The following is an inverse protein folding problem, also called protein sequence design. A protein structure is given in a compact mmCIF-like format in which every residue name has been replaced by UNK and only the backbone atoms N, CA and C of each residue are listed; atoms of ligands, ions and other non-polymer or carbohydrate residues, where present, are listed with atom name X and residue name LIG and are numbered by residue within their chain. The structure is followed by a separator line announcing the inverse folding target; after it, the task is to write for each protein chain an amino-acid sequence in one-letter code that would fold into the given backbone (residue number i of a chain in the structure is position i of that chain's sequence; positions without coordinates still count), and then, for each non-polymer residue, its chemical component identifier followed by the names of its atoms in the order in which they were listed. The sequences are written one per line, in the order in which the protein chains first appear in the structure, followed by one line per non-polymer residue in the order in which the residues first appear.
data_IF_112786869096
#
_entry.id   IF_112786869096
#
_cell.length_a   1.000
_cell.length_b   1.000
_cell.length_c   1.000
_cell.angle_alpha   90.00
_cell.angle_beta   90.00
_cell.angle_gamma   90.00
#
_symmetry.space_group_name_H-M   'P 1'
#
loop_
_entity.id
_entity.type
_entity.pdbx_description
1 polymer ?
#
# COMPACT_ATOMS: atom_id res chain seq x y z
N UNK A 1 7.20 14.83 -5.82
CA UNK A 1 7.36 13.59 -5.34
C UNK A 1 7.09 13.52 -4.45
N UNK A 2 6.82 12.16 -3.79
CA UNK A 2 5.60 11.94 -2.46
C UNK A 2 6.94 11.03 -1.47
N UNK A 3 7.22 10.91 -1.18
CA UNK A 3 8.03 9.39 -0.21
C UNK A 3 7.77 10.04 1.11
N UNK A 4 7.56 8.84 1.74
CA UNK A 4 7.51 8.47 3.50
C UNK A 4 7.28 7.66 3.83
N UNK A 5 6.92 7.49 5.31
CA UNK A 5 6.83 5.79 6.28
C UNK A 5 5.61 5.30 6.64
N UNK A 6 5.70 4.32 6.29
CA UNK A 6 4.11 3.39 7.68
C UNK A 6 4.61 3.25 8.60
N UNK A 7 3.55 4.04 9.45
CA UNK A 7 3.30 4.42 10.86
C UNK A 7 4.16 5.28 11.36
N UNK A 8 4.95 5.29 13.11
CA UNK A 8 5.41 5.60 13.54
C UNK A 8 6.78 4.93 13.77
N UNK A 9 7.96 5.62 13.13
CA UNK A 9 8.94 4.77 13.04
C UNK A 9 9.63 4.19 14.68
N UNK A 10 10.06 3.47 14.70
CA UNK A 10 10.42 2.44 15.98
C UNK A 10 11.96 3.64 16.62
N UNK A 11 12.49 3.83 15.79
CA UNK A 11 13.55 5.13 15.99
C UNK A 11 13.74 6.26 16.72
N UNK A 12 11.79 6.84 16.20
CA UNK A 12 10.92 8.09 16.25
C UNK A 12 10.81 7.96 17.92
N UNK A 13 11.73 8.61 18.97
CA UNK A 13 10.82 8.58 20.41
C UNK A 13 10.58 10.25 21.14
N UNK A 14 9.51 11.47 19.95
CA UNK A 14 9.62 12.01 20.19
C UNK A 14 7.70 12.08 20.37
N UNK A 15 7.12 13.38 20.52
CA UNK A 15 5.86 12.94 20.56
C UNK A 15 5.16 12.91 18.78
N UNK A 16 3.95 12.36 18.83
CA UNK A 16 2.98 12.08 17.55
C UNK A 16 3.05 13.71 16.78
N UNK A 17 2.55 14.84 17.19
CA UNK A 17 3.03 15.92 16.86
C UNK A 17 4.06 16.47 16.16
N UNK A 18 5.05 16.29 16.93
CA UNK A 18 6.55 16.44 16.21
C UNK A 18 7.01 15.30 14.74
N UNK A 19 6.42 14.38 15.14
CA UNK A 19 7.10 13.40 14.08
C UNK A 19 7.30 13.83 12.39
N UNK A 20 6.44 15.35 12.52
CA UNK A 20 6.02 15.60 10.97
C UNK A 20 7.42 16.51 10.84
N UNK A 21 7.96 17.50 11.62
CA UNK A 21 8.83 18.27 11.87
C UNK A 21 10.48 17.14 11.74
N UNK A 22 10.20 16.39 12.60
CA UNK A 22 11.72 14.81 12.24
C UNK A 22 11.65 14.81 10.91
N UNK A 23 10.21 14.48 10.36
CA UNK A 23 10.63 13.44 8.95
C UNK A 23 10.83 14.91 8.06
N UNK A 24 10.25 15.81 8.45
CA UNK A 24 10.96 17.22 7.04
C UNK A 24 12.41 17.48 7.33
N UNK A 25 12.93 16.85 8.49
CA UNK A 25 14.16 17.21 8.49
C UNK A 25 15.20 15.85 7.55
N UNK A 26 14.74 15.29 7.49
CA UNK A 26 14.90 14.26 6.17
C UNK A 26 14.75 14.08 5.03
N UNK A 27 13.41 15.21 4.47
CA UNK A 27 12.86 15.90 3.65
C UNK A 27 11.91 15.16 2.95
N UNK A 28 11.59 14.05 4.18
CA UNK A 28 10.11 12.58 3.61
C UNK A 28 9.05 14.45 4.01
N UNK A 29 8.01 14.08 3.04
CA UNK A 29 6.35 14.64 3.28
C UNK A 29 5.06 13.71 2.90
N UNK A 30 5.64 12.42 3.52
CA UNK A 30 4.76 12.04 3.46
C UNK A 30 3.99 10.91 4.63
N UNK A 31 3.08 10.32 5.38
CA UNK A 31 2.71 9.39 6.21
C UNK A 31 1.59 7.98 6.16
N UNK A 32 2.08 7.40 6.00
CA UNK A 32 0.93 6.37 5.81
C UNK A 32 -0.22 6.10 7.40
N UNK A 33 -1.13 6.76 7.73
CA UNK A 33 -1.77 6.52 8.88
C UNK A 33 -2.13 4.61 9.01
N UNK A 34 -1.44 3.90 10.31
CA UNK A 34 -1.37 2.73 10.07
C UNK A 34 -3.28 2.43 11.29
N UNK A 35 -4.16 1.99 10.34
CA UNK A 35 -5.40 2.26 11.65
C UNK A 35 -5.64 0.65 11.64
N UNK A 36 -4.37 -0.16 12.36
CA UNK A 36 -4.27 -1.65 12.64
C UNK A 36 -5.19 -2.08 13.21
N UNK A 37 -6.08 -1.36 14.22
CA UNK A 37 -7.49 -1.66 15.04
C UNK A 37 -8.54 -1.32 14.73
N UNK A 38 -8.73 -0.24 13.36
CA UNK A 38 -9.78 0.45 13.36
C UNK A 38 -9.53 1.73 12.95
N UNK A 39 -10.50 1.94 12.26
CA UNK A 39 -10.86 3.70 11.66
C UNK A 39 -10.86 5.04 12.74
N UNK A 40 -9.93 4.83 13.68
CA UNK A 40 -10.14 5.32 14.77
C UNK A 40 -8.66 6.37 15.05
N UNK A 41 -9.61 7.90 14.90
CA UNK A 41 -8.30 8.62 15.27
C UNK A 41 -8.74 9.84 16.02
N UNK A 42 -8.15 10.15 17.30
CA UNK A 42 -8.36 10.89 18.45
C UNK A 42 -8.49 12.64 17.21
N UNK A 43 -9.60 13.49 17.97
CA UNK A 43 -9.79 14.91 17.51
C UNK A 43 -8.66 15.30 17.75
N UNK A 44 -7.76 15.25 18.63
CA UNK A 44 -6.61 15.54 18.99
C UNK A 44 -5.30 15.43 17.44
N UNK A 45 -5.20 14.20 17.11
CA UNK A 45 -4.37 13.64 16.46
C UNK A 45 -4.98 14.56 14.53
N UNK A 46 -6.41 14.36 14.83
CA UNK A 46 -7.01 14.63 13.40
C UNK A 46 -6.82 16.38 13.10
N UNK A 47 -6.48 16.75 13.82
CA UNK A 47 -6.74 18.26 14.25
C UNK A 47 -5.13 18.42 13.44
N UNK A 48 -4.04 17.56 14.42
CA UNK A 48 -2.39 17.68 13.81
C UNK A 48 -2.27 17.26 12.65
N UNK A 49 -3.42 16.39 11.76
CA UNK A 49 -3.12 15.65 10.70
C UNK A 49 -3.67 16.78 9.52
N UNK A 50 -4.59 17.55 9.60
CA UNK A 50 -5.20 18.73 9.40
C UNK A 50 -4.22 19.96 8.66
N UNK A 51 -3.66 20.28 10.29
CA UNK A 51 -2.50 21.21 9.82
C UNK A 51 -1.37 21.35 9.37
N UNK A 52 -0.80 19.58 9.02
CA UNK A 52 0.36 18.99 8.68
C UNK A 52 0.11 19.41 7.24
N UNK A 53 -1.05 19.05 6.90
CA UNK A 53 -1.18 18.72 5.07
C UNK A 53 -1.44 20.18 4.73
N UNK A 54 -1.68 21.04 5.31
CA UNK A 54 -1.94 22.90 5.28
C UNK A 54 -0.39 23.17 4.95
N UNK A 55 0.80 22.45 5.69
CA UNK A 55 1.99 22.90 5.43
C UNK A 55 2.48 21.81 4.16
N UNK A 56 1.54 21.20 3.42
CA UNK A 56 1.86 20.82 2.23
C UNK A 56 2.13 19.12 2.79
N UNK A 57 2.31 18.20 4.02
CA UNK A 57 2.39 17.28 4.42
C UNK A 57 1.66 16.34 3.77
N UNK A 58 1.75 15.14 2.79
CA UNK A 58 0.93 14.06 2.39
C UNK A 58 0.12 13.12 3.48
N UNK A 59 -0.89 12.71 3.54
CA UNK A 59 -0.78 11.50 4.04
C UNK A 59 -1.95 10.48 3.67
N UNK A 60 -1.79 8.83 3.91
CA UNK A 60 -2.61 8.17 3.19
C UNK A 60 -2.75 7.22 4.36
N UNK A 61 -3.85 6.01 4.42
CA UNK A 61 -4.70 5.47 5.75
C UNK A 61 -4.61 3.92 4.96
N UNK A 62 -3.60 3.30 6.02
CA UNK A 62 -3.92 1.99 5.75
C UNK A 62 -5.14 1.33 6.44
N UNK A 63 -6.03 0.70 6.05
CA UNK A 63 -6.86 -0.18 6.35
C UNK A 63 -6.89 -1.43 7.46
N UNK A 64 -7.78 -1.58 8.19
CA UNK A 64 -7.07 -2.73 9.70
C UNK A 64 -6.90 -3.93 8.49
N UNK A 65 -5.79 -4.30 8.98
CA UNK A 65 -5.90 -6.30 8.23
C UNK A 65 -6.81 -7.18 8.34
N UNK A 66 -7.70 -6.93 9.61
CA UNK A 66 -9.00 -7.88 9.47
C UNK A 66 -9.95 -7.20 8.17
N UNK A 67 -9.75 -6.55 7.43
CA UNK A 67 -10.44 -6.34 6.38
C UNK A 67 -10.31 -7.68 5.57
N UNK A 68 -11.76 -7.93 4.81
CA UNK A 68 -11.92 -8.91 3.76
C UNK A 68 -13.07 -8.79 2.71
N UNK A 69 -12.87 -8.05 1.95
CA UNK A 69 -14.19 -7.78 1.03
C UNK A 69 -13.98 -9.37 0.21
N UNK A 70 -13.17 -9.97 0.12
CA UNK A 70 -12.68 -10.65 -0.71
C UNK A 70 -13.56 -12.65 -0.56
N UNK A 71 -13.62 -12.63 0.89
CA UNK A 71 -14.19 -13.62 1.95
C UNK A 71 -15.59 -14.47 1.42
N UNK A 72 -15.40 -15.49 1.25
CA UNK A 72 -16.65 -16.23 0.79
C UNK A 72 -17.84 -16.51 1.93
N UNK A 73 -17.70 -15.49 3.12
CA UNK A 73 -18.58 -15.88 4.08
C UNK A 73 -19.12 -14.32 4.13
N UNK A 74 -20.11 -14.42 4.07
CA UNK A 74 -21.12 -12.97 3.88
C UNK A 74 -20.74 -12.31 4.89
N UNK A 75 -21.10 -12.83 6.69
CA UNK A 75 -21.02 -11.88 7.79
C UNK A 75 -19.65 -11.27 7.86
N UNK A 76 -18.59 -11.95 7.50
CA UNK A 76 -17.19 -11.31 7.13
C UNK A 76 -17.34 -9.73 6.44
N UNK A 77 -17.51 -9.79 5.21
CA UNK A 77 -17.77 -9.55 3.72
C UNK A 77 -18.72 -7.94 4.14
N UNK A 78 -19.88 -8.33 5.27
CA UNK A 78 -21.09 -7.49 5.62
C UNK A 78 -20.16 -6.38 6.27
N UNK A 79 -19.32 -6.91 7.51
CA UNK A 79 -18.56 -6.11 8.72
C UNK A 79 -17.26 -5.52 7.96
N UNK A 80 -16.54 -5.83 6.87
CA UNK A 80 -15.73 -5.58 6.08
C UNK A 80 -16.39 -4.35 5.23
N UNK A 81 -17.41 -4.13 4.76
CA UNK A 81 -18.18 -3.16 3.71
C UNK A 81 -18.63 -2.09 5.10
N UNK A 82 -18.76 -2.26 6.48
CA UNK A 82 -19.07 -1.51 7.42
C UNK A 82 -18.05 -0.66 7.87
N UNK A 83 -16.55 -1.58 8.23
CA UNK A 83 -15.50 -0.91 8.27
C UNK A 83 -14.82 0.42 7.05
N UNK A 84 -14.92 -0.52 6.09
CA UNK A 84 -14.81 0.46 4.46
C UNK A 84 -15.24 1.86 4.74
N UNK A 85 -16.73 1.56 5.23
CA UNK A 85 -17.52 2.65 5.28
C UNK A 85 -16.98 3.53 6.36
N UNK A 86 -16.52 3.75 7.31
CA UNK A 86 -15.96 4.41 8.54
C UNK A 86 -14.55 4.48 7.89
N UNK A 87 -14.11 3.92 7.37
CA UNK A 87 -12.73 4.25 6.56
C UNK A 87 -12.53 5.83 5.93
N UNK A 88 -13.76 5.35 4.85
CA UNK A 88 -14.05 6.68 4.09
C UNK A 88 -14.19 8.32 4.65
N UNK A 89 -15.30 7.69 5.72
CA UNK A 89 -15.80 9.09 6.78
C UNK A 89 -14.44 9.84 7.04
N UNK A 90 -13.94 8.34 7.84
CA UNK A 90 -12.55 9.07 8.45
C UNK A 90 -11.57 10.01 7.17
N UNK A 91 -11.31 9.34 6.36
CA UNK A 91 -10.24 10.12 5.29
C UNK A 91 -10.84 11.36 4.81
N UNK A 92 -12.72 11.45 4.85
CA UNK A 92 -12.99 12.58 4.45
C UNK A 92 -12.49 13.79 5.53
N UNK A 93 -12.82 13.50 6.92
CA UNK A 93 -12.77 14.46 8.09
C UNK A 93 -11.42 14.42 8.34
N UNK A 94 -10.22 14.12 7.83
CA UNK A 94 -8.74 14.49 7.99
C UNK A 94 -8.62 15.03 6.52
N UNK A 95 -9.21 15.01 5.38
CA UNK A 95 -8.61 15.52 4.19
C UNK A 95 -7.58 14.41 3.11
N UNK A 96 -7.64 13.52 3.80
CA UNK A 96 -7.14 12.23 2.88
C UNK A 96 -7.84 11.58 1.97
N UNK A 97 -7.15 11.48 1.07
CA UNK A 97 -7.93 10.63 0.16
C UNK A 97 -7.40 9.50 -0.61
N UNK A 98 -6.51 8.65 0.30
CA UNK A 98 -5.80 7.44 -0.21
C UNK A 98 -6.37 6.50 0.93
N UNK A 99 -7.00 5.32 0.79
CA UNK A 99 -7.24 4.05 1.81
C UNK A 99 -6.50 3.02 0.99
N UNK A 100 -5.29 2.64 1.38
CA UNK A 100 -4.63 1.37 1.36
C UNK A 100 -5.80 -0.12 2.37
N UNK A 101 -5.98 -0.83 1.43
CA UNK A 101 -6.30 -2.25 1.90
C UNK A 101 -5.85 -3.65 1.00
N UNK A 102 -5.55 -4.51 2.03
CA UNK A 102 -5.37 -6.22 1.44
C UNK A 102 -6.91 -6.29 1.18
N UNK A 103 -6.75 -7.18 -0.37
CA UNK A 103 -8.51 -7.35 -0.87
C UNK A 103 -8.51 -8.71 0.27
N UNK A 104 -7.54 -9.45 0.75
CA UNK A 104 -8.26 -10.33 1.71
C UNK A 104 -8.09 -11.77 1.53
N UNK A 105 -8.53 -12.76 1.67
CA UNK A 105 -8.34 -14.54 1.84
C UNK A 105 -9.48 -15.26 2.52
N UNK A 106 -9.13 -16.12 2.88
CA UNK A 106 -10.43 -17.61 3.07
C UNK A 106 -11.10 -18.23 1.51
N UNK A 107 -10.51 -18.05 0.77
CA UNK A 107 -10.75 -18.39 -0.50
C UNK A 107 -10.01 -20.37 -0.41
N UNK A 108 -10.43 -21.18 -1.43
CA UNK A 108 -9.89 -22.59 -1.30
C UNK A 108 -8.73 -22.58 -1.97
N UNK A 109 -7.76 -21.53 -1.90
CA UNK A 109 -6.40 -20.76 -3.01
C UNK A 109 -6.66 -22.09 -4.59
N UNK A 110 -7.58 -22.33 -4.99
CA UNK A 110 -7.75 -22.56 -6.45
C UNK A 110 -8.25 -21.78 -7.18
N UNK A 111 -7.66 -21.60 -8.48
CA UNK A 111 -8.17 -20.98 -9.82
C UNK A 111 -9.06 -20.25 -9.62
N UNK A 112 -10.53 -21.36 -9.50
CA UNK A 112 -11.90 -20.92 -9.60
C UNK A 112 -12.54 -20.53 -7.98
N UNK A 113 -11.70 -20.64 -7.02
CA UNK A 113 -12.17 -20.13 -5.95
C UNK A 113 -11.73 -18.48 -5.78
N UNK A 114 -10.27 -18.34 -6.14
CA UNK A 114 -10.34 -16.76 -6.13
C UNK A 114 -11.09 -15.95 -7.64
N UNK A 115 -11.14 -16.72 -8.47
CA UNK A 115 -12.04 -15.92 -9.13
C UNK A 115 -13.72 -14.90 -8.63
N UNK A 116 -13.93 -16.38 -8.12
CA UNK A 116 -14.86 -16.25 -7.20
C UNK A 116 -14.84 -15.20 -6.31
N UNK A 117 -13.79 -14.73 -5.14
CA UNK A 117 -13.76 -14.18 -4.57
C UNK A 117 -13.24 -12.88 -4.56
N UNK A 118 -12.74 -12.77 -6.19
CA UNK A 118 -12.25 -11.58 -6.45
C UNK A 118 -13.82 -10.67 -7.65
N UNK A 119 -14.89 -11.54 -7.97
CA UNK A 119 -16.16 -11.29 -7.90
C UNK A 119 -16.81 -10.85 -6.73
N UNK A 120 -16.59 -11.50 -5.84
CA UNK A 120 -17.37 -10.93 -4.35
C UNK A 120 -16.83 -9.99 -4.04
N UNK A 121 -15.01 -9.36 -4.16
CA UNK A 121 -14.79 -8.12 -3.57
C UNK A 121 -14.71 -6.80 -4.54
N UNK A 122 -15.23 -6.90 -5.91
CA UNK A 122 -15.57 -6.22 -6.48
C UNK A 122 -16.99 -5.84 -6.42
N UNK A 123 -17.92 -6.63 -6.02
CA UNK A 123 -19.35 -6.26 -5.69
C UNK A 123 -19.36 -5.88 -4.71
N UNK A 124 -18.86 -6.40 -3.63
CA UNK A 124 -19.05 -5.48 -1.91
C UNK A 124 -18.22 -4.31 -2.15
N UNK A 125 -17.17 -3.70 -3.19
CA UNK A 125 -16.92 -2.83 -2.82
C UNK A 125 -17.84 -1.49 -3.96
N UNK A 126 -18.32 -1.95 -5.34
CA UNK A 126 -18.91 -1.35 -5.96
C UNK A 126 -20.59 -1.40 -5.18
N UNK A 127 -20.83 -2.19 -4.37
CA UNK A 127 -22.06 -1.89 -3.26
C UNK A 127 -22.02 -0.44 -2.53
N UNK A 128 -21.15 -0.87 -1.46
CA UNK A 128 -20.65 0.15 -0.60
C UNK A 128 -20.60 1.54 -0.75
N UNK A 129 -19.77 1.05 -2.07
CA UNK A 129 -19.54 2.93 -2.72
C UNK A 129 -20.46 3.29 -3.23
N UNK A 130 -21.47 3.17 -3.37
CA UNK A 130 -22.56 3.68 -4.03
C UNK A 130 -23.89 3.92 -3.15
N UNK A 131 -23.30 3.35 -2.31
CA UNK A 131 -24.12 4.04 -0.73
C UNK A 131 -23.61 5.35 0.16
N UNK A 132 -22.02 5.40 -0.09
CA UNK A 132 -21.97 6.52 0.58
C UNK A 132 -21.57 7.58 -0.37
N UNK A 133 -21.20 8.84 0.00
CA UNK A 133 -20.35 9.87 -0.58
C UNK A 133 -18.86 10.12 -0.56
N UNK A 134 -18.52 9.49 -1.65
CA UNK A 134 -17.25 9.00 -1.69
C UNK A 134 -15.93 10.50 -1.59
N UNK A 135 -16.89 11.47 -2.36
CA UNK A 135 -16.02 12.58 -2.80
C UNK A 135 -14.76 12.52 -3.68
N UNK A 136 -13.63 12.49 -2.69
CA UNK A 136 -12.06 12.88 -3.57
C UNK A 136 -11.61 11.59 -2.99
N UNK A 137 -12.04 10.53 -2.42
CA UNK A 137 -11.59 9.20 -1.49
C UNK A 137 -11.58 8.17 -2.71
N UNK A 138 -10.37 7.54 -2.60
CA UNK A 138 -9.85 6.71 -3.68
C UNK A 138 -9.59 5.28 -2.83
N UNK A 139 -9.94 4.24 -3.36
CA UNK A 139 -9.26 2.96 -2.44
C UNK A 139 -8.25 2.13 -3.51
N UNK A 140 -7.31 1.72 -2.61
CA UNK A 140 -5.98 0.90 -3.13
C UNK A 140 -5.86 -0.14 -3.10
N UNK A 141 -6.55 -0.94 -3.29
CA UNK A 141 -6.42 -2.71 -3.06
C UNK A 141 -4.67 -2.86 -3.39
N UNK A 142 -4.22 -3.37 -2.57
CA UNK A 142 -2.93 -3.76 -2.58
C UNK A 142 -2.42 -4.70 -3.14
N UNK A 143 -1.25 -5.11 -3.32
CA UNK A 143 -0.30 -7.04 -4.17
C UNK A 143 0.06 -7.51 -2.33
N UNK A 144 -0.67 -8.58 -2.41
CA UNK A 144 -0.50 -9.05 -0.91
C UNK A 144 0.82 -10.08 -0.95
N UNK A 145 1.68 -10.35 -0.24
CA UNK A 145 2.62 -11.25 0.15
C UNK A 145 2.47 -12.54 0.25
N UNK A 146 1.25 -12.92 0.66
CA UNK A 146 1.23 -14.47 0.81
C UNK A 146 0.54 -14.91 -0.25
N UNK A 147 1.02 -15.76 -0.77
CA UNK A 147 0.52 -16.49 -1.75
C UNK A 147 -1.20 -17.04 -1.78
N UNK A 148 -1.37 -17.97 -0.51
CA UNK A 148 -2.88 -18.01 -0.21
C UNK A 148 -3.55 -16.96 -0.11
N UNK A 149 -3.53 -15.27 -0.08
CA UNK A 149 -3.88 -14.24 -0.40
C UNK A 149 -4.69 -13.64 -1.45
N UNK A 150 -5.76 -13.07 -1.92
CA UNK A 150 -6.18 -12.48 -3.04
C UNK A 150 -4.44 -10.90 -2.89
N UNK A 151 -4.45 -10.62 -4.16
CA UNK A 151 -3.95 -9.29 -4.59
C UNK A 151 -2.68 -9.93 -5.62
N UNK A 152 -2.79 -10.54 -6.58
CA UNK A 152 -1.64 -10.93 -7.26
C UNK A 152 -1.88 -9.76 -8.45
N UNK A 153 -0.60 -9.50 -9.08
CA UNK A 153 -0.48 -7.94 -10.05
C UNK A 153 -1.83 -8.54 -10.88
N UNK A 154 -2.50 -9.18 -11.65
CA UNK A 154 -3.74 -9.89 -12.44
C UNK A 154 -5.11 -9.15 -11.95
N UNK A 155 -4.82 -9.97 -10.28
CA UNK A 155 -6.11 -9.73 -9.40
C UNK A 155 -6.27 -8.35 -9.39
N UNK A 156 -5.50 -7.57 -8.79
CA UNK A 156 -5.03 -6.02 -8.73
C UNK A 156 -5.97 -4.68 -9.82
N UNK A 157 -5.01 -5.54 -11.04
CA UNK A 157 -5.65 -4.86 -12.24
C UNK A 157 -7.25 -5.10 -12.65
N UNK A 158 -7.71 -6.26 -12.02
CA UNK A 158 -9.12 -6.91 -12.34
C UNK A 158 -9.81 -6.52 -11.91
N UNK A 159 -9.62 -5.69 -10.47
CA UNK A 159 -10.50 -5.04 -9.11
C UNK A 159 -10.41 -3.71 -9.67
N UNK A 160 -9.49 -3.04 -10.37
CA UNK A 160 -9.24 -1.58 -10.81
C UNK A 160 -9.82 -0.96 -11.94
N UNK A 161 -9.80 -2.00 -12.90
CA UNK A 161 -10.86 -2.54 -13.70
C UNK A 161 -12.54 -2.60 -13.71
N UNK A 162 -12.33 -3.07 -12.34
CA UNK A 162 -14.81 -3.32 -12.31
C UNK A 162 -14.87 -2.28 -11.33
N UNK A 163 -13.86 -1.28 -10.26
CA UNK A 163 -14.43 -0.86 -9.36
C UNK A 163 -14.27 0.68 -9.60
N UNK A 164 -14.72 1.53 -9.61
CA UNK A 164 -14.19 3.04 -10.31
C UNK A 164 -13.32 3.44 -9.17
N UNK A 165 -13.83 3.65 -8.13
CA UNK A 165 -12.67 4.70 -6.93
C UNK A 165 -11.87 3.63 -6.90
N UNK A 166 -11.47 2.21 -7.33
CA UNK A 166 -9.63 1.49 -6.81
C UNK A 166 -8.92 1.86 -7.94
N UNK A 167 -8.10 2.38 -7.30
CA UNK A 167 -6.42 2.34 -8.10
C UNK A 167 -5.46 1.38 -7.23
N UNK A 168 -4.58 1.26 -8.41
CA UNK A 168 -3.23 -0.13 -7.67
C UNK A 168 -2.58 0.84 -6.85
N UNK A 169 -2.51 0.07 -5.89
CA UNK A 169 -1.22 -0.01 -4.68
C UNK A 169 -0.44 -1.38 -4.87
N UNK A 170 0.47 -0.66 -5.67
CA UNK A 170 1.79 -1.76 -6.08
C UNK A 170 3.08 -1.85 -4.92
N UNK A 171 3.08 -2.94 -3.81
CA UNK A 171 3.81 -3.29 -3.21
C UNK A 171 4.74 -3.91 -3.53
N UNK A 172 6.05 -3.84 -3.98
CA UNK A 172 7.30 -4.25 -4.53
C UNK A 172 7.82 -5.35 -4.36
N UNK A 173 7.74 -5.22 -2.49
CA UNK A 173 8.17 -6.26 -1.77
C UNK A 173 7.27 -7.01 -1.36
N UNK A 174 6.11 -7.13 -1.50
CA UNK A 174 5.54 -8.29 -1.45
C UNK A 174 4.99 -9.08 -2.99
N UNK A 175 5.36 -8.20 -4.00
CA UNK A 175 5.14 -8.75 -5.18
C UNK A 175 6.43 -9.89 -5.31
N UNK A 176 7.61 -9.49 -4.79
CA UNK A 176 8.57 -10.43 -4.75
C UNK A 176 8.43 -11.97 -4.58
N UNK A 177 7.96 -11.40 -2.80
CA UNK A 177 7.89 -12.86 -2.32
C UNK A 177 6.75 -13.43 -2.84
N UNK A 178 5.36 -12.89 -3.00
CA UNK A 178 4.46 -13.50 -3.39
C UNK A 178 4.71 -14.68 -4.61
N UNK A 179 5.64 -13.96 -5.61
CA UNK A 179 6.13 -14.44 -6.64
C UNK A 179 7.65 -15.34 -6.55
N UNK A 180 7.47 -16.13 -5.30
CA UNK A 180 8.95 -16.41 -4.66
C UNK A 180 10.26 -15.99 -5.14
N UNK A 181 10.54 -14.81 -5.28
CA UNK A 181 11.71 -13.67 -5.55
C UNK A 181 11.85 -13.50 -7.02
N UNK A 182 10.77 -13.71 -7.58
CA UNK A 182 10.69 -13.06 -9.53
C UNK A 182 11.62 -11.94 -9.70
N UNK A 183 11.37 -10.61 -9.21
CA UNK A 183 12.00 -9.29 -9.73
C UNK A 183 13.52 -9.70 -8.99
N UNK A 184 14.19 -10.28 -9.82
CA UNK A 184 15.52 -10.40 -10.12
C UNK A 184 16.56 -9.21 -10.17
N UNK A 185 15.95 -8.57 -11.11
CA UNK A 185 16.39 -7.36 -12.34
C UNK A 185 15.67 -6.21 -12.59
N UNK A 186 15.84 -5.12 -12.70
CA UNK A 186 14.88 -4.02 -13.11
C UNK A 186 14.48 -4.28 -14.06
N UNK A 187 14.43 -5.05 -15.67
CA UNK A 187 13.78 -5.41 -16.72
C UNK A 187 12.66 -6.22 -16.02
N UNK A 188 12.53 -7.67 -15.41
CA UNK A 188 11.33 -7.95 -14.51
C UNK A 188 10.41 -6.87 -14.08
N UNK A 189 10.72 -6.02 -13.26
CA UNK A 189 9.93 -5.02 -12.71
C UNK A 189 9.06 -4.09 -13.40
N UNK A 190 10.02 -3.47 -14.45
CA UNK A 190 9.58 -2.91 -15.62
C UNK A 190 8.67 -3.23 -16.37
N UNK A 191 8.51 -4.55 -16.60
CA UNK A 191 7.33 -5.91 -16.68
C UNK A 191 6.18 -6.07 -16.50
N UNK A 192 6.61 -5.68 -15.03
CA UNK A 192 5.76 -6.51 -14.11
C UNK A 192 4.49 -4.56 -14.07
N UNK A 193 5.52 -3.53 -14.03
CA UNK A 193 4.55 -2.24 -14.29
C UNK A 193 4.63 -1.58 -15.28
N UNK A 194 4.68 -2.30 -16.49
CA UNK A 194 4.30 -2.08 -17.58
C UNK A 194 2.98 -2.38 -17.79
N UNK A 195 3.05 -3.98 -17.30
CA UNK A 195 1.30 -4.83 -17.47
C UNK A 195 0.23 -3.82 -16.78
N UNK A 196 0.57 -3.26 -15.54
CA UNK A 196 -0.29 -2.68 -14.70
C UNK A 196 -0.64 -1.15 -15.89
N UNK A 197 0.05 -0.33 -16.05
CA UNK A 197 0.03 0.66 -16.90
C UNK A 197 -0.93 0.74 -18.11
N UNK A 198 -0.44 -0.74 -19.61
CA UNK A 198 -1.11 -1.06 -20.10
C UNK A 198 -2.51 -1.02 -20.00
N UNK A 199 -2.51 -2.25 -18.77
CA UNK A 199 -4.02 -2.26 -18.64
C UNK A 199 -4.90 -1.17 -18.31
N UNK A 200 -4.64 -0.31 -17.47
CA UNK A 200 -5.27 0.99 -16.64
C UNK A 200 -4.58 1.87 -16.99
N UNK A 201 -3.67 2.38 -17.65
CA UNK A 201 -3.33 3.59 -17.52
C UNK A 201 -4.30 5.15 -17.14
N UNK A 202 -5.39 5.36 -17.28
CA UNK A 202 -5.64 6.59 -16.52
C UNK A 202 -5.48 6.19 -14.78
N UNK A 203 -5.64 4.86 -14.62
CA UNK A 203 -5.41 4.22 -12.80
C UNK A 203 -3.86 4.75 -12.52
N UNK A 204 -3.08 3.99 -13.40
CA UNK A 204 -1.86 4.42 -13.21
C UNK A 204 -1.55 5.34 -12.56
N UNK A 205 -1.83 6.33 -13.70
CA UNK A 205 -1.12 8.11 -13.13
C UNK A 205 -1.31 8.14 -11.94
N UNK A 206 -2.37 7.78 -10.80
CA UNK A 206 -2.67 7.99 -9.29
C UNK A 206 -1.86 6.63 -8.40
N UNK A 207 -0.88 5.67 -8.76
CA UNK A 207 -0.40 4.65 -8.24
C UNK A 207 0.04 5.22 -6.76
N UNK A 208 -0.03 4.30 -5.88
CA UNK A 208 0.31 4.27 -5.00
C UNK A 208 1.44 3.29 -4.64
N UNK A 209 2.56 3.38 -4.04
CA UNK A 209 4.20 2.57 -3.83
C UNK A 209 4.29 1.94 -2.47
N UNK A 210 4.27 0.52 -2.41
CA UNK A 210 4.92 0.25 -0.81
C UNK A 210 6.26 -0.89 -1.51
N UNK A 211 7.68 -0.20 -0.70
CA UNK A 211 9.26 -0.66 -1.26
C UNK A 211 9.92 -0.60 -0.02
N UNK A 212 10.17 -1.62 -0.64
CA UNK A 212 11.31 -1.84 0.93
C UNK A 212 11.97 -3.08 0.49
N UNK A 213 12.55 -4.15 1.59
CA UNK A 213 13.49 -5.66 1.25
C UNK A 213 12.80 -6.28 2.06
N UNK A 214 12.40 -7.70 1.83
CA UNK A 214 11.69 -8.63 2.65
C UNK A 214 12.04 -9.82 2.68
N UNK A 215 12.22 -10.56 3.55
CA UNK A 215 12.00 -12.22 3.76
C UNK A 215 11.04 -12.90 3.27
N UNK A 216 11.11 -14.20 2.69
CA UNK A 216 9.75 -14.93 2.18
C UNK A 216 10.75 -16.47 1.60
N UNK A 217 9.27 -17.67 1.82
CA UNK A 217 9.54 -18.60 1.50
C UNK A 217 8.71 -18.86 0.13
N UNK A 218 8.40 -20.53 -0.08
CA UNK A 218 7.64 -20.56 -1.09
C UNK A 218 5.94 -20.25 -1.03
N UNK A 219 5.33 -20.00 0.24
CA UNK A 219 4.44 -19.62 0.49
C UNK A 219 4.16 -17.41 1.06
N UNK A 220 4.95 -17.26 0.41
CA UNK A 220 5.49 -15.85 -0.03
C UNK A 220 5.93 -14.81 1.46
N UNK A 221 5.77 -14.14 1.82
CA UNK A 221 5.69 -13.12 2.63
C UNK A 221 6.10 -13.75 4.22
N UNK A 222 7.72 -13.43 5.03
CA UNK A 222 7.36 -14.09 6.34
C UNK A 222 7.61 -12.97 6.94
N UNK A 223 8.47 -11.82 6.84
CA UNK A 223 8.83 -10.68 7.34
C UNK A 223 9.76 -9.47 6.39
N UNK A 224 9.04 -8.46 6.99
CA UNK A 224 9.83 -7.00 6.26
C UNK A 224 11.29 -6.80 7.08
N UNK A 225 12.11 -6.85 5.58
CA UNK A 225 13.59 -6.48 6.24
C UNK A 225 13.98 -4.92 6.75
N UNK A 226 14.67 -4.56 8.04
CA UNK A 226 15.04 -3.76 8.00
C UNK A 226 15.79 -2.89 6.51
N UNK A 227 15.94 -1.64 6.21
CA UNK A 227 16.83 -1.46 5.23
C UNK A 227 18.29 -1.50 4.95
N UNK A 228 18.99 -2.06 4.63
CA UNK A 228 20.40 -2.42 4.59
C UNK A 228 20.11 -4.27 5.15
N UNK A 229 19.45 -4.71 5.64
CA UNK A 229 19.60 -6.01 6.20
C UNK A 229 19.48 -7.17 4.75
N UNK A 230 20.09 -8.24 5.32
CA UNK A 230 20.61 -9.18 4.07
C UNK A 230 19.39 -10.52 4.60
N UNK A 231 19.00 -11.35 3.71
CA UNK A 231 18.24 -12.32 3.79
C UNK A 231 19.08 -13.27 4.84
N UNK A 232 18.61 -14.06 5.62
CA UNK A 232 18.86 -15.34 6.32
C UNK A 232 19.94 -16.14 5.65
N UNK A 233 20.21 -16.02 4.45
CA UNK A 233 20.88 -17.06 3.86
C UNK A 233 22.21 -15.98 3.24
N UNK A 234 22.22 -14.73 3.67
CA UNK A 234 23.89 -13.97 3.49
C UNK A 234 23.45 -13.10 2.90
N UNK A 235 21.98 -13.71 1.28
CA UNK A 235 22.31 -12.81 0.13
C UNK A 235 21.76 -11.02 0.58
N UNK A 236 21.81 -10.44 -0.08
CA UNK A 236 21.29 -9.05 -0.80
C UNK A 236 20.19 -8.74 -0.16
N UNK A 237 19.25 -8.22 0.03
CA UNK A 237 17.81 -8.28 0.40
C UNK A 237 16.96 -7.61 -0.96
N UNK A 238 16.22 -8.29 -1.17
CA UNK A 238 15.71 -7.84 -2.42
C UNK A 238 14.03 -7.44 -2.27
N UNK A 239 13.30 -6.79 -3.40
CA UNK A 239 13.53 -6.47 -4.84
C UNK A 239 15.03 -4.81 -4.29
N UNK A 240 15.55 -4.83 -5.47
CA UNK A 240 16.25 -3.87 -5.35
C UNK A 240 16.05 -2.54 -5.66
N UNK A 241 16.17 -1.63 -4.70
CA UNK A 241 15.20 -0.20 -4.47
C UNK A 241 16.14 0.81 -5.34
N UNK A 242 17.29 0.70 -5.98
CA UNK A 242 17.80 1.34 -6.92
C UNK A 242 17.31 1.18 -8.14
N UNK A 243 17.24 0.07 -8.47
CA UNK A 243 16.67 -0.60 -9.79
C UNK A 243 15.05 0.05 -9.88
N UNK A 244 14.32 0.28 -9.06
CA UNK A 244 13.16 0.12 -8.47
C UNK A 244 12.96 2.22 -9.09
N UNK A 245 13.94 3.21 -8.55
CA UNK A 245 13.74 3.97 -7.75
C UNK A 245 14.47 4.73 -9.63
N UNK A 246 14.69 4.03 -10.58
CA UNK A 246 15.70 3.79 -11.65
C UNK A 246 14.24 4.16 -12.47
N UNK A 247 13.62 3.18 -12.65
CA UNK A 247 12.19 2.82 -13.13
C UNK A 247 11.11 4.04 -13.17
N UNK A 248 11.13 4.44 -11.78
CA UNK A 248 9.85 6.04 -11.59
C UNK A 248 10.69 6.75 -12.57
N UNK A 249 11.54 7.05 -12.68
CA UNK A 249 12.38 8.04 -14.04
C UNK A 249 12.31 7.74 -14.70
N UNK A 250 12.17 6.99 -15.47
CA UNK A 250 12.58 5.51 -16.91
C UNK A 250 10.72 5.75 -17.50
N UNK A 251 10.14 5.27 -16.68
CA UNK A 251 8.44 5.56 -16.95
C UNK A 251 7.86 6.43 -16.81
N UNK A 252 8.67 7.91 -16.14
CA UNK A 252 7.84 9.34 -15.86
C UNK A 252 6.89 8.81 -14.73
N UNK A 253 7.14 8.02 -13.99
CA UNK A 253 6.40 7.91 -12.83
C UNK A 253 6.00 8.95 -11.73
N UNK A 254 4.88 9.79 -11.86
CA UNK A 254 5.17 10.79 -10.50
C UNK A 254 4.97 9.50 -9.53
N UNK A 255 5.47 9.70 -8.51
CA UNK A 255 5.33 8.96 -7.23
C UNK A 255 5.09 9.17 -6.06
N UNK A 256 4.13 8.01 -5.99
CA UNK A 256 3.80 8.10 -4.14
C UNK A 256 4.26 7.12 -3.53
N UNK A 257 5.42 7.13 -2.99
CA UNK A 257 6.30 6.04 -2.53
C UNK A 257 6.18 5.63 -0.66
N UNK A 258 5.86 5.06 0.05
CA UNK A 258 6.20 4.81 0.91
C UNK A 258 6.41 3.45 1.76
N UNK A 259 7.76 3.96 2.49
CA UNK A 259 8.57 2.52 3.17
C UNK A 259 7.91 1.59 4.48
N UNK A 260 7.70 0.40 4.09
CA UNK A 260 7.38 -0.34 5.36
C UNK A 260 8.15 -1.43 5.96
N UNK A 261 9.51 -0.99 5.52
CA UNK A 261 11.10 -1.42 6.46
C UNK A 261 11.11 -1.77 7.62
N UNK A 262 10.67 -2.91 8.15
CA UNK A 262 10.84 -3.30 9.72
C UNK A 262 11.98 -2.37 10.51
N UNK A 263 11.27 -1.42 11.54
CA UNK A 263 12.36 -0.44 12.46
C UNK A 263 13.14 0.69 11.11
N UNK A 264 12.94 0.52 10.54
CA UNK A 264 14.22 1.64 9.51
C UNK A 264 13.45 1.98 8.05
N UNK A 265 11.85 2.80 8.47
CA UNK A 265 11.01 2.74 7.35
C UNK A 265 11.65 4.11 6.88
N UNK A 266 11.91 5.07 7.90
CA UNK A 266 12.42 6.40 7.59
C UNK A 266 13.77 6.62 6.62
N UNK A 267 14.75 5.55 7.15
CA UNK A 267 15.95 5.41 6.78
C UNK A 267 15.92 4.78 4.84
N UNK A 268 14.57 3.65 5.03
CA UNK A 268 14.31 3.11 3.44
C UNK A 268 13.95 4.29 2.48
N UNK A 269 12.99 5.04 3.06
CA UNK A 269 12.35 6.17 2.35
C UNK A 269 13.24 7.17 1.98
N UNK A 270 13.92 7.99 3.28
CA UNK A 270 15.08 8.67 2.55
C UNK A 270 16.32 8.36 1.39
N UNK A 271 16.81 7.34 1.51
CA UNK A 271 17.24 6.67 0.57
C UNK A 271 16.22 6.49 -0.64
N UNK A 272 15.67 6.03 -0.91
CA UNK A 272 14.75 6.47 -1.99
C UNK A 272 14.45 7.62 -2.44
N UNK A 273 14.44 8.46 -1.68
CA UNK A 273 13.88 9.88 -2.19
C UNK A 273 15.22 10.49 -2.62
N UNK A 274 16.76 9.88 -1.79
CA UNK A 274 17.97 10.63 -2.26
C UNK A 274 18.37 10.39 -3.81
N UNK A 275 17.75 8.97 -3.86
CA UNK A 275 18.37 8.18 -5.13
C UNK A 275 17.42 8.99 -6.08
N UNK A 276 16.45 9.12 -5.86
CA UNK A 276 15.38 9.62 -6.77
C UNK A 276 15.54 11.52 -7.15
N UNK A 277 16.47 12.10 -6.49
CA UNK A 277 16.79 13.49 -6.65
C UNK A 277 17.75 13.83 -7.52
N UNK A 278 18.54 13.12 -7.84
CA UNK A 278 20.33 12.64 -8.58
C UNK A 278 20.17 12.23 -9.76
#
# INVERSE_FOLDING_TARGET
MIFGVAGVPTNYKGKYKDIFNWLREMNLNAFEIQCVYGFKISDVNKQIILNEKEKGFHFSIHAPYYINLGSLNEPVVARSKENMKQGIELAKSVGVNRIIFHPGGGHNNTEEGRKVAIQQLINAVNEFTSEVDMGDVRLYPEIGGKTANLGSIDEIIEICKNCEYCYPCIDIAHLHARENGSIVSKEVLREKLQKVKDAIPEKFKFIHFHAYTINYNDKGEIKHLMHGENMPDGSVGRPNLDDFVALLHEMEINPWVISEASDTQEIGAKYMRDLYKN
#
